data_IF_507856634889
#
_entry.id   IF_507856634889
#
_cell.length_a   1.000
_cell.length_b   1.000
_cell.length_c   1.000
_cell.angle_alpha   90.00
_cell.angle_beta   90.00
_cell.angle_gamma   90.00
#
_symmetry.space_group_name_H-M   'P 1'
#
loop_
_entity.id
_entity.type
_entity.pdbx_description
1 polymer ?
#
# COMPACT_ATOMS: atom_id res chain seq x y z
N UNK A 1 14.27 1.80 34.10
CA UNK A 1 13.07 2.29 32.86
C UNK A 1 14.58 1.33 31.93
N UNK A 2 13.64 0.35 31.26
CA UNK A 2 14.72 -0.58 30.25
C UNK A 2 14.90 -0.02 29.00
N UNK A 3 15.70 0.25 28.66
CA UNK A 3 16.56 0.40 26.98
C UNK A 3 15.63 -0.21 25.98
N UNK A 4 14.67 0.41 25.48
CA UNK A 4 13.85 -0.44 24.41
C UNK A 4 14.81 -0.60 23.48
N UNK A 5 15.33 -1.73 23.08
CA UNK A 5 16.09 -3.02 22.07
C UNK A 5 15.44 -2.22 20.65
N UNK A 6 16.50 -1.52 20.21
CA UNK A 6 16.20 -0.82 18.78
C UNK A 6 14.86 -1.35 18.03
N UNK A 7 13.99 -0.27 18.49
CA UNK A 7 12.23 -0.54 17.51
C UNK A 7 13.03 -0.08 15.79
N UNK A 8 12.78 -1.13 14.93
CA UNK A 8 12.38 -1.12 13.37
C UNK A 8 11.58 0.51 13.58
N UNK A 9 12.39 1.13 13.39
CA UNK A 9 12.05 2.85 12.82
C UNK A 9 11.78 2.73 11.35
N UNK A 10 10.84 3.24 11.51
CA UNK A 10 10.68 3.23 9.52
C UNK A 10 11.23 4.35 9.31
N UNK A 11 11.79 3.90 8.18
CA UNK A 11 13.04 5.10 7.05
C UNK A 11 12.33 5.51 6.43
N UNK A 12 11.44 7.04 6.53
CA UNK A 12 11.09 7.32 5.32
C UNK A 12 12.10 7.00 4.09
N UNK A 13 11.37 7.53 2.59
CA UNK A 13 11.94 7.51 1.49
C UNK A 13 12.63 8.66 1.52
N UNK A 14 14.35 9.14 0.60
CA UNK A 14 14.88 10.38 0.90
C UNK A 14 14.12 11.56 0.24
N UNK A 15 14.03 12.65 0.38
CA UNK A 15 13.64 13.78 -0.03
C UNK A 15 14.15 14.31 -1.45
N UNK A 16 13.00 15.04 -2.15
CA UNK A 16 13.88 15.48 -3.30
C UNK A 16 14.63 16.88 -2.91
N UNK A 17 14.70 17.78 -1.99
CA UNK A 17 15.45 18.83 -1.40
C UNK A 17 16.74 18.28 -0.97
N UNK A 18 16.67 17.10 -0.33
CA UNK A 18 18.04 16.76 0.43
C UNK A 18 18.63 16.20 -0.60
N UNK A 19 18.16 15.03 -1.92
CA UNK A 19 19.46 14.47 -2.92
C UNK A 19 19.59 16.00 -3.77
N UNK A 20 18.96 16.51 -3.64
CA UNK A 20 19.60 17.87 -4.58
C UNK A 20 20.68 18.64 -3.94
N UNK A 21 20.54 18.76 -2.98
CA UNK A 21 21.49 19.81 -1.84
C UNK A 21 22.98 18.63 -1.78
N UNK A 22 22.31 17.26 -1.59
CA UNK A 22 23.69 16.65 -0.90
C UNK A 22 24.27 16.24 -2.72
N UNK A 23 24.19 15.72 -3.58
CA UNK A 23 24.33 15.28 -4.84
C UNK A 23 24.48 16.75 -5.46
N UNK A 24 24.46 18.24 -5.59
CA UNK A 24 24.65 19.33 -6.29
C UNK A 24 23.52 19.30 -7.94
N UNK A 25 22.38 18.07 -7.65
CA UNK A 25 21.25 17.93 -9.05
C UNK A 25 20.40 18.87 -9.10
N UNK A 26 20.22 19.56 -10.49
CA UNK A 26 19.23 20.49 -10.16
C UNK A 26 17.66 19.86 -10.67
N UNK A 27 17.67 18.46 -11.17
CA UNK A 27 16.43 18.00 -11.21
C UNK A 27 16.20 16.64 -10.87
N UNK A 28 15.39 16.37 -9.88
CA UNK A 28 15.04 15.36 -9.04
C UNK A 28 13.97 14.51 -9.60
N UNK A 29 14.05 13.29 -9.67
CA UNK A 29 12.61 12.18 -10.20
C UNK A 29 12.59 11.05 -9.07
N UNK A 30 11.36 11.49 -8.13
CA UNK A 30 11.63 10.39 -7.07
C UNK A 30 10.78 9.48 -7.67
N UNK A 31 11.17 8.35 -7.62
CA UNK A 31 10.65 7.13 -8.03
C UNK A 31 10.25 5.50 -7.12
N UNK A 32 10.24 6.63 -5.65
CA UNK A 32 10.52 5.77 -4.67
C UNK A 32 9.18 5.39 -3.57
N UNK A 33 8.35 6.34 -3.71
CA UNK A 33 7.26 6.15 -2.74
C UNK A 33 5.64 5.98 -3.28
N UNK A 34 5.42 5.20 -4.65
CA UNK A 34 4.89 4.66 -5.16
C UNK A 34 3.35 5.54 -5.41
N UNK A 35 3.74 7.06 -5.52
CA UNK A 35 2.41 7.99 -5.61
C UNK A 35 2.26 8.47 -7.41
N UNK A 36 1.30 8.69 -7.36
CA UNK A 36 0.85 9.02 -9.12
C UNK A 36 1.31 9.88 -9.58
N UNK A 37 2.17 10.24 -10.85
CA UNK A 37 3.01 10.43 -11.54
C UNK A 37 2.25 11.79 -11.73
N UNK A 38 0.52 11.79 -12.21
CA UNK A 38 -0.18 13.03 -12.68
C UNK A 38 -0.38 13.95 -11.63
N UNK A 39 -0.32 13.60 -10.19
CA UNK A 39 -0.92 14.42 -9.26
C UNK A 39 -2.37 14.46 -9.39
N UNK A 40 -2.72 15.21 -8.16
CA UNK A 40 -4.25 15.04 -8.17
C UNK A 40 -4.96 15.55 -9.48
N UNK A 41 -6.16 15.00 -8.88
CA UNK A 41 -7.26 15.46 -10.08
C UNK A 41 -7.42 17.04 -9.91
N UNK A 42 -8.19 17.62 -11.11
CA UNK A 42 -8.36 19.29 -11.14
C UNK A 42 -9.60 19.21 -10.16
N UNK A 43 -10.82 18.38 -10.04
CA UNK A 43 -12.05 18.40 -9.22
C UNK A 43 -11.55 18.47 -7.50
N UNK A 44 -10.63 17.39 -7.64
CA UNK A 44 -10.21 17.09 -6.05
C UNK A 44 -9.39 18.62 -5.61
N UNK A 45 -8.64 19.27 -6.76
CA UNK A 45 -7.96 20.80 -6.37
C UNK A 45 -8.75 21.56 -6.30
N UNK A 46 -9.99 21.93 -6.64
CA UNK A 46 -10.58 23.07 -6.77
C UNK A 46 -11.36 22.75 -5.79
N UNK A 47 -11.63 21.96 -5.40
CA UNK A 47 -12.70 21.83 -4.18
C UNK A 47 -11.74 21.96 -2.92
N UNK A 48 -10.41 21.20 -2.59
CA UNK A 48 -9.77 21.61 -1.77
C UNK A 48 -9.17 23.61 -2.03
N UNK A 49 -9.30 24.14 -3.07
CA UNK A 49 -8.58 25.54 -2.46
C UNK A 49 -10.24 26.14 -2.26
N UNK A 50 -11.38 25.58 -1.92
CA UNK A 50 -12.47 26.60 -1.70
C UNK A 50 -13.34 26.14 0.08
N UNK A 51 -12.44 25.05 0.45
CA UNK A 51 -12.26 24.64 1.37
C UNK A 51 -11.32 24.77 2.22
N UNK A 52 -10.28 25.31 1.45
CA UNK A 52 -9.37 25.88 2.72
C UNK A 52 -10.00 27.16 3.19
N UNK A 53 -11.06 28.04 2.59
CA UNK A 53 -11.51 29.20 3.61
C UNK A 53 -12.91 29.25 5.05
N UNK A 54 -13.08 27.45 5.53
CA UNK A 54 -13.63 27.15 6.43
C UNK A 54 -12.80 26.66 7.22
N UNK A 55 -11.53 26.60 7.31
CA UNK A 55 -10.33 25.73 8.06
C UNK A 55 -10.60 26.36 9.79
N UNK A 56 -11.17 27.13 9.82
CA UNK A 56 -11.38 27.81 11.22
C UNK A 56 -12.16 26.79 12.02
N UNK A 57 -13.24 26.01 11.32
CA UNK A 57 -13.72 24.99 12.13
C UNK A 57 -13.82 23.05 11.74
N UNK A 58 -14.26 23.09 12.99
CA UNK A 58 -14.11 21.08 12.75
C UNK A 58 -14.22 20.44 11.75
N UNK A 59 -14.19 19.76 11.01
CA UNK A 59 -14.76 18.93 10.07
C UNK A 59 -16.08 17.70 10.67
N UNK A 60 -16.34 17.35 9.81
CA UNK A 60 -18.00 16.21 10.12
C UNK A 60 -16.71 15.33 10.41
N UNK A 61 -17.08 15.29 12.20
CA UNK A 61 -16.20 13.96 12.73
C UNK A 61 -16.50 12.61 12.47
N UNK A 62 -17.78 12.82 11.62
CA UNK A 62 -18.41 11.22 11.05
C UNK A 62 -18.08 10.96 9.80
N UNK A 63 -17.47 11.68 9.33
CA UNK A 63 -17.29 11.92 7.27
C UNK A 63 -18.33 11.34 6.62
N UNK A 64 -19.41 11.61 7.00
CA UNK A 64 -20.73 11.00 6.98
C UNK A 64 -20.94 11.18 4.93
N UNK A 65 -20.92 12.45 4.50
CA UNK A 65 -20.83 12.35 3.12
C UNK A 65 -19.29 11.80 2.42
N UNK A 66 -18.40 11.61 3.20
CA UNK A 66 -17.12 10.44 2.39
C UNK A 66 -17.49 9.07 2.21
N UNK A 67 -18.59 8.80 3.39
CA UNK A 67 -18.81 7.50 4.01
C UNK A 67 -20.21 7.20 2.74
N UNK A 68 -20.69 8.02 2.60
CA UNK A 68 -22.03 7.68 1.60
C UNK A 68 -21.78 7.48 0.07
N UNK A 69 -20.84 8.41 0.09
CA UNK A 69 -20.07 8.30 -1.59
C UNK A 69 -19.20 7.40 -1.88
N UNK A 70 -18.85 6.25 -0.66
CA UNK A 70 -17.67 5.30 -0.74
C UNK A 70 -18.83 4.10 -1.20
N UNK A 71 -19.50 4.30 0.12
CA UNK A 71 -21.10 3.48 -0.59
C UNK A 71 -21.64 3.15 -1.98
N UNK A 72 -21.71 4.70 -2.44
CA UNK A 72 -22.59 4.66 -3.63
C UNK A 72 -21.47 3.80 -4.75
N UNK A 73 -20.39 4.61 -4.48
CA UNK A 73 -19.08 3.51 -5.41
C UNK A 73 -19.12 2.43 -5.21
N UNK A 74 -19.09 1.67 -4.02
CA UNK A 74 -19.43 0.05 -3.82
C UNK A 74 -20.73 -0.48 -4.31
N UNK A 75 -21.76 0.10 -4.80
CA UNK A 75 -23.41 -0.16 -4.81
C UNK A 75 -23.06 -1.31 -4.88
N UNK A 76 -22.38 -1.98 -5.93
CA UNK A 76 -22.94 -3.49 -6.22
C UNK A 76 -22.68 -4.45 -4.77
N UNK A 77 -22.01 -3.80 -3.86
CA UNK A 77 -21.98 -5.08 -2.74
C UNK A 77 -23.25 -4.72 -1.87
N UNK A 78 -23.75 -4.01 -1.74
CA UNK A 78 -24.91 -3.07 -0.83
C UNK A 78 -24.53 -2.96 0.35
N UNK A 79 -23.09 -2.31 0.42
CA UNK A 79 -23.02 -1.96 1.80
C UNK A 79 -23.97 -0.64 2.81
N UNK A 80 -24.23 -0.83 3.85
CA UNK A 80 -24.75 -0.07 4.90
C UNK A 80 -23.66 1.05 4.98
N UNK A 81 -23.99 1.97 5.25
CA UNK A 81 -23.09 3.39 6.19
C UNK A 81 -22.12 2.51 7.04
N UNK A 82 -23.06 1.89 7.77
CA UNK A 82 -22.18 1.44 9.24
C UNK A 82 -21.51 0.13 9.03
N UNK A 83 -21.01 0.09 7.70
CA UNK A 83 -20.16 -1.36 6.83
C UNK A 83 -18.60 0.10 7.04
N UNK A 84 -18.76 1.27 7.36
CA UNK A 84 -17.10 1.54 6.42
C UNK A 84 -17.24 2.95 7.93
N UNK A 85 -15.49 2.57 7.89
CA UNK A 85 -15.10 3.45 8.85
C UNK A 85 -13.94 4.07 7.52
N UNK A 86 -13.59 5.58 8.08
CA UNK A 86 -12.85 6.70 7.78
C UNK A 86 -11.44 6.65 8.79
N UNK A 87 -10.69 6.91 7.88
CA UNK A 87 -9.14 7.33 8.77
C UNK A 87 -8.32 7.88 7.77
N UNK A 88 -6.97 8.58 8.98
CA UNK A 88 -6.39 9.46 8.27
C UNK A 88 -4.93 8.43 7.49
N UNK A 89 -5.70 8.35 6.72
CA UNK A 89 -4.88 7.32 5.42
C UNK A 89 -5.40 5.73 6.35
N UNK A 90 -5.12 4.25 5.65
CA UNK A 90 -5.41 3.65 5.59
C UNK A 90 -4.51 2.82 6.93
N UNK A 91 -3.50 3.78 7.01
CA UNK A 91 -2.56 3.56 8.28
C UNK A 91 -3.04 3.84 9.72
N UNK A 92 -3.85 4.69 9.63
CA UNK A 92 -5.30 4.86 10.93
C UNK A 92 -5.97 3.75 10.86
N UNK A 93 -6.20 3.08 9.84
CA UNK A 93 -7.45 2.13 9.75
C UNK A 93 -6.28 0.47 10.89
N UNK A 94 -5.22 0.63 10.25
CA UNK A 94 -4.51 -0.78 10.69
C UNK A 94 -4.18 -0.49 12.12
N UNK A 95 -3.59 0.63 12.71
CA UNK A 95 -3.53 0.77 13.81
C UNK A 95 -4.97 0.66 14.97
N UNK A 96 -6.29 1.14 14.23
CA UNK A 96 -7.12 0.81 15.05
C UNK A 96 -7.82 -0.62 15.43
N UNK A 97 -7.18 -1.48 14.04
CA UNK A 97 -7.10 -2.77 14.30
C UNK A 97 -6.70 -3.03 15.24
N UNK A 98 -5.22 -3.01 15.51
CA UNK A 98 -4.32 -3.51 16.39
C UNK A 98 -4.85 -3.30 17.91
N UNK A 99 -5.54 -1.42 17.84
CA UNK A 99 -5.88 -1.36 19.41
C UNK A 99 -7.16 -2.55 19.75
N UNK A 100 -7.86 -2.65 18.70
CA UNK A 100 -9.30 -3.13 19.18
C UNK A 100 -9.06 -4.61 18.86
N UNK A 101 -8.14 -5.24 18.32
CA UNK A 101 -8.20 -7.23 18.98
C UNK A 101 -7.14 -7.53 18.84
N UNK A 102 -5.64 -6.70 19.13
CA UNK A 102 -4.91 -7.31 20.26
C UNK A 102 -4.35 -6.68 21.29
N UNK A 103 -3.50 -7.59 22.52
CA UNK A 103 -3.44 -7.15 23.63
C UNK A 103 -1.72 -7.83 23.85
N UNK A 104 -0.91 -7.85 25.05
CA UNK A 104 0.00 -8.45 25.12
C UNK A 104 -0.16 -9.99 25.17
N UNK A 105 0.99 -10.46 24.39
CA UNK A 105 1.34 -11.50 23.83
C UNK A 105 0.33 -12.31 22.82
N UNK A 106 -0.43 -11.95 22.34
CA UNK A 106 -1.45 -12.17 21.32
C UNK A 106 -0.52 -12.28 19.93
N UNK A 107 -1.36 -13.17 19.24
CA UNK A 107 -0.10 -12.99 18.19
C UNK A 107 -0.92 -12.83 16.79
N UNK A 108 0.28 -12.02 15.88
CA UNK A 108 -0.21 -11.51 14.71
C UNK A 108 0.75 -12.15 13.64
N UNK A 109 0.41 -12.87 12.27
CA UNK A 109 0.60 -13.30 11.74
C UNK A 109 0.76 -12.74 10.54
N UNK A 110 2.19 -12.00 9.69
CA UNK A 110 2.34 -11.30 8.83
C UNK A 110 3.48 -12.04 7.57
N UNK A 111 3.18 -11.94 6.18
CA UNK A 111 4.35 -12.29 5.53
C UNK A 111 5.60 -12.27 5.87
N UNK A 112 6.45 -12.67 5.83
CA UNK A 112 8.08 -11.89 5.24
C UNK A 112 7.73 -10.66 4.12
N UNK A 113 8.67 -9.84 4.24
CA UNK A 113 8.59 -8.56 3.32
C UNK A 113 7.24 -7.91 3.18
N UNK A 114 6.35 -8.65 4.20
CA UNK A 114 5.36 -7.57 3.58
C UNK A 114 5.31 -6.12 4.55
N UNK A 115 4.61 -5.08 4.36
CA UNK A 115 4.44 -3.63 4.59
C UNK A 115 4.75 -3.71 6.20
N UNK A 116 5.88 -3.10 6.43
CA UNK A 116 6.37 -2.70 7.51
C UNK A 116 5.72 -2.22 9.36
N UNK A 117 4.56 -1.30 8.21
CA UNK A 117 3.95 -0.70 9.38
C UNK A 117 2.66 -2.01 10.18
N UNK A 118 2.78 -2.97 9.52
CA UNK A 118 2.26 -3.94 10.35
C UNK A 118 2.92 -4.45 11.56
N UNK A 119 4.09 -4.64 11.50
CA UNK A 119 4.99 -5.08 12.26
C UNK A 119 5.30 -3.90 13.41
N UNK A 120 5.37 -2.49 12.89
CA UNK A 120 5.31 -1.69 14.32
C UNK A 120 3.89 -1.27 14.92
N UNK A 121 2.88 -1.67 14.18
CA UNK A 121 1.39 -2.13 15.24
C UNK A 121 1.39 -3.58 16.23
N UNK A 122 2.08 -4.30 15.26
CA UNK A 122 1.99 -5.47 16.37
C UNK A 122 3.13 -4.61 17.58
N UNK A 123 4.04 -4.70 17.30
CA UNK A 123 5.34 -4.15 18.14
C UNK A 123 4.69 -3.37 19.06
N UNK A 124 4.07 -1.97 18.84
CA UNK A 124 3.23 -0.95 20.06
C UNK A 124 2.34 -1.84 20.80
N UNK A 125 1.37 -3.06 20.05
CA UNK A 125 0.19 -3.56 21.14
C UNK A 125 1.02 -4.74 22.21
N UNK A 126 2.42 -4.95 21.93
CA UNK A 126 3.12 -6.00 22.75
C UNK A 126 2.44 -7.11 21.90
N UNK A 127 1.89 -7.19 20.99
CA UNK A 127 1.64 -8.55 20.64
C UNK A 127 3.30 -9.31 19.86
N UNK A 128 3.17 -10.30 19.84
CA UNK A 128 4.08 -11.46 19.16
C UNK A 128 3.97 -11.65 18.15
N UNK A 129 5.25 -11.37 17.06
CA UNK A 129 4.90 -11.35 15.38
C UNK A 129 5.32 -12.75 15.03
N UNK A 130 4.31 -13.69 14.49
CA UNK A 130 4.75 -14.81 13.69
C UNK A 130 4.96 -14.37 12.39
N UNK A 131 5.63 -14.66 11.90
CA UNK A 131 6.57 -14.05 10.51
C UNK A 131 6.54 -15.29 9.42
N UNK A 132 5.63 -15.63 8.51
CA UNK A 132 5.83 -16.77 7.40
C UNK A 132 6.27 -16.92 6.74
N UNK A 133 6.97 -17.37 5.61
CA UNK A 133 8.29 -17.29 4.09
C UNK A 133 6.05 -17.29 3.47
N UNK A 134 7.20 -16.47 2.34
CA UNK A 134 6.26 -16.51 1.24
C UNK A 134 6.79 -17.41 -0.09
N UNK A 135 6.34 -17.39 -0.89
CA UNK A 135 6.40 -18.78 -2.01
C UNK A 135 7.81 -18.35 -2.96
N UNK A 136 8.58 -19.77 -2.50
CA UNK A 136 9.92 -19.68 -2.92
C UNK A 136 10.12 -19.72 -4.41
N UNK A 137 11.10 -19.20 -5.67
CA UNK A 137 11.77 -19.28 -6.54
C UNK A 137 10.92 -19.73 -7.51
N UNK A 138 11.05 -21.64 -7.41
CA UNK A 138 10.58 -22.55 -8.25
C UNK A 138 9.00 -22.84 -8.03
N UNK A 139 8.62 -21.82 -7.47
CA UNK A 139 6.97 -21.57 -7.49
C UNK A 139 6.57 -20.93 -8.78
N UNK A 140 5.44 -20.88 -9.65
CA UNK A 140 4.92 -19.95 -10.19
C UNK A 140 3.92 -18.95 -9.67
N UNK A 141 3.90 -19.05 -8.35
CA UNK A 141 3.15 -18.08 -7.84
C UNK A 141 4.72 -17.11 -6.87
N UNK A 142 5.89 -17.23 -7.44
CA UNK A 142 7.27 -16.99 -6.53
C UNK A 142 7.15 -15.09 -6.28
N UNK A 143 7.11 -15.01 -5.22
CA UNK A 143 7.29 -13.81 -4.16
C UNK A 143 6.06 -13.59 -3.45
N UNK A 144 4.75 -14.47 -4.09
CA UNK A 144 3.58 -13.96 -3.29
C UNK A 144 3.22 -14.64 -2.07
N UNK A 145 2.29 -14.33 -1.58
CA UNK A 145 2.10 -14.54 -0.19
C UNK A 145 1.03 -16.18 0.18
N UNK A 146 2.15 -16.44 1.07
CA UNK A 146 1.98 -18.56 0.95
C UNK A 146 0.85 -18.81 2.02
N UNK A 147 -0.28 -18.68 1.39
CA UNK A 147 -1.58 -18.83 2.30
C UNK A 147 -1.47 -20.16 3.35
N UNK A 148 -0.81 -21.20 2.90
CA UNK A 148 -0.82 -22.67 3.19
C UNK A 148 0.10 -22.33 4.57
N UNK A 149 1.73 -21.63 4.27
CA UNK A 149 2.45 -20.74 5.72
C UNK A 149 2.03 -20.65 6.68
N UNK A 150 0.97 -19.61 6.27
CA UNK A 150 -0.16 -18.72 6.63
C UNK A 150 -0.80 -19.67 8.55
N UNK A 151 -1.54 -20.58 7.27
CA UNK A 151 -2.66 -21.59 7.84
C UNK A 151 -1.67 -22.24 8.80
N UNK A 152 -0.64 -23.06 8.34
CA UNK A 152 -0.23 -24.24 9.57
C UNK A 152 0.76 -23.31 10.52
N UNK A 153 0.70 -22.04 10.69
CA UNK A 153 1.33 -21.03 11.62
C UNK A 153 0.54 -20.69 12.80
N UNK A 154 -0.92 -20.83 12.68
CA UNK A 154 -2.02 -20.96 13.35
C UNK A 154 -1.48 -21.18 14.75
N UNK A 155 -2.18 -20.89 15.73
CA UNK A 155 -2.27 -21.22 17.08
C UNK A 155 -3.60 -20.71 17.82
N UNK A 156 -3.48 -21.16 19.24
CA UNK A 156 -4.46 -20.36 19.98
C UNK A 156 -4.50 -18.94 20.41
N UNK A 157 -3.33 -18.28 20.14
CA UNK A 157 -2.81 -17.14 20.39
C UNK A 157 -3.14 -16.11 19.32
N UNK A 158 -3.45 -16.62 18.58
CA UNK A 158 -3.73 -16.05 16.93
C UNK A 158 -4.91 -15.02 16.58
N UNK A 159 -4.81 -13.75 17.00
CA UNK A 159 -6.05 -12.45 16.59
C UNK A 159 -5.84 -12.17 15.42
N UNK A 160 -4.79 -11.54 14.91
CA UNK A 160 -4.75 -11.05 13.37
C UNK A 160 -3.93 -11.72 12.48
N UNK A 161 -4.25 -11.92 11.09
CA UNK A 161 -3.75 -11.83 10.01
C UNK A 161 -3.27 -10.88 9.44
N UNK A 162 -2.58 -10.44 8.74
CA UNK A 162 -2.11 -9.27 7.77
C UNK A 162 -2.07 -9.81 6.63
N UNK A 163 -2.91 -9.82 5.41
CA UNK A 163 -2.33 -10.07 3.84
C UNK A 163 -2.58 -8.54 2.97
N UNK A 164 -1.55 -8.29 2.82
CA UNK A 164 -1.30 -7.06 1.71
C UNK A 164 -1.72 -7.67 0.21
N UNK A 165 -2.51 -7.57 -0.42
CA UNK A 165 -2.95 -8.35 -1.42
C UNK A 165 -3.96 -6.68 -3.03
N UNK A 166 -3.20 -6.26 -3.66
CA UNK A 166 -1.73 -7.07 -3.97
C UNK A 166 -0.71 -6.41 -2.99
N UNK A 167 0.52 -7.01 -2.69
CA UNK A 167 1.91 -6.91 -1.89
C UNK A 167 2.51 -5.96 -2.21
N UNK A 168 2.96 -5.31 -1.41
CA UNK A 168 4.08 -4.08 -1.44
C UNK A 168 5.28 -5.02 -0.17
N UNK A 169 6.15 -4.99 -0.74
CA UNK A 169 7.18 -4.44 -1.76
C UNK A 169 7.23 -5.17 -3.18
N UNK A 170 6.53 -6.35 -3.38
CA UNK A 170 6.85 -7.21 -3.93
C UNK A 170 5.87 -6.94 -5.52
N UNK A 171 5.01 -6.37 -5.12
CA UNK A 171 3.67 -6.38 -6.07
C UNK A 171 3.07 -7.43 -6.68
N UNK A 172 3.08 -8.91 -6.22
CA UNK A 172 2.32 -9.76 -6.17
C UNK A 172 1.08 -9.93 -5.48
N UNK A 173 0.40 -10.35 -6.19
CA UNK A 173 -1.22 -10.89 -5.40
C UNK A 173 -1.47 -12.07 -5.81
N UNK A 174 -2.37 -12.23 -4.67
CA UNK A 174 -3.06 -14.01 -4.23
C UNK A 174 -4.78 -13.85 -5.09
N UNK A 175 -4.83 -14.81 -6.02
CA UNK A 175 -6.26 -14.51 -6.77
C UNK A 175 -7.35 -14.88 -5.34
N UNK A 176 -8.95 -14.74 -5.85
CA UNK A 176 -9.69 -14.18 -4.72
C UNK A 176 -10.46 -15.70 -4.57
N UNK A 177 -10.17 -16.76 -5.44
CA UNK A 177 -10.19 -18.18 -5.01
C UNK A 177 -9.49 -18.43 -4.12
N UNK A 178 -8.17 -18.17 -4.16
CA UNK A 178 -7.55 -18.93 -2.99
C UNK A 178 -7.41 -18.34 -2.00
N UNK A 179 -7.60 -17.31 -1.90
CA UNK A 179 -7.94 -16.64 -0.90
C UNK A 179 -9.28 -17.04 -0.26
N UNK A 180 -10.51 -17.46 -0.80
CA UNK A 180 -11.70 -18.03 -0.18
C UNK A 180 -11.32 -19.21 0.29
N UNK A 181 -10.94 -19.77 -0.24
CA UNK A 181 -10.68 -21.13 0.58
C UNK A 181 -10.12 -20.92 1.48
N UNK A 182 -8.68 -20.12 1.50
CA UNK A 182 -8.28 -19.97 2.87
C UNK A 182 -9.12 -19.61 3.35
N UNK A 183 -9.56 -18.20 3.88
CA UNK A 183 -10.82 -18.03 5.09
C UNK A 183 -11.53 -19.20 5.14
N UNK A 184 -12.44 -20.08 4.60
CA UNK A 184 -12.86 -20.83 4.59
C UNK A 184 -12.38 -21.76 6.02
N UNK A 185 -10.96 -22.33 5.71
CA UNK A 185 -9.75 -23.29 5.80
C UNK A 185 -9.37 -22.80 7.57
N UNK A 186 -9.50 -21.15 8.36
CA UNK A 186 -9.15 -20.64 9.10
C UNK A 186 -10.21 -20.46 10.46
N UNK A 187 -9.99 -20.28 12.01
CA UNK A 187 -10.75 -20.22 12.97
C UNK A 187 -11.77 -18.90 12.25
N UNK A 188 -12.89 -18.43 12.12
CA UNK A 188 -13.79 -17.30 12.58
C UNK A 188 -13.65 -16.57 13.11
N UNK A 189 -12.51 -16.81 14.74
CA UNK A 189 -12.44 -15.66 15.93
C UNK A 189 -11.17 -15.01 15.57
N UNK A 190 -10.27 -15.26 14.19
CA UNK A 190 -9.86 -14.54 14.31
C UNK A 190 -9.52 -13.54 12.57
N UNK A 191 -9.39 -12.09 13.05
CA UNK A 191 -9.45 -11.10 12.12
C UNK A 191 -8.22 -11.03 11.36
N UNK A 192 -8.86 -11.40 9.87
CA UNK A 192 -7.93 -11.16 8.59
C UNK A 192 -7.97 -9.75 7.94
N UNK A 193 -7.08 -9.26 7.96
CA UNK A 193 -6.96 -7.93 7.27
C UNK A 193 -6.50 -7.27 5.87
N UNK A 194 -7.13 -7.48 4.52
CA UNK A 194 -6.72 -7.64 3.67
C UNK A 194 -6.78 -6.62 3.37
N UNK A 195 -5.19 -5.83 3.13
CA UNK A 195 -5.13 -4.48 2.78
C UNK A 195 -4.66 -4.67 1.08
N UNK A 196 -5.99 -3.97 0.35
CA UNK A 196 -6.33 -3.65 -0.81
C UNK A 196 -5.71 -2.16 -1.53
N UNK A 197 -4.84 -1.75 -0.42
CA UNK A 197 -4.34 0.08 -1.31
C UNK A 197 -3.80 -0.10 -2.32
N UNK A 198 -3.64 -0.61 -2.91
CA UNK A 198 -3.21 -0.60 -5.24
C UNK A 198 -4.43 -1.42 -6.02
N UNK A 199 -5.83 -2.03 -5.13
CA UNK A 199 -6.72 -2.99 -5.87
C UNK A 199 -7.02 -2.34 -7.35
N UNK A 200 -7.14 -1.05 -7.60
CA UNK A 200 -7.50 -0.64 -8.80
C UNK A 200 -6.37 -0.99 -9.87
N UNK A 201 -5.30 -1.30 -9.75
CA UNK A 201 -4.27 -1.30 -10.73
C UNK A 201 -4.69 -2.94 -10.76
N UNK A 202 -5.00 -3.82 -10.01
CA UNK A 202 -5.07 -4.97 -9.99
C UNK A 202 -6.32 -5.70 -10.53
N UNK A 203 -7.58 -4.74 -10.27
CA UNK A 203 -8.67 -4.54 -10.77
C UNK A 203 -8.38 -4.49 -12.42
N UNK A 204 -7.78 -3.52 -13.26
CA UNK A 204 -7.49 -3.57 -14.04
C UNK A 204 -6.86 -4.38 -14.85
N UNK A 205 -6.46 -4.77 -14.74
CA UNK A 205 -5.36 -6.57 -14.92
C UNK A 205 -6.26 -7.70 -14.99
N UNK A 206 -7.29 -7.44 -14.06
CA UNK A 206 -8.74 -8.23 -14.68
C UNK A 206 -8.59 -9.29 -13.34
N UNK A 207 -8.02 -8.51 -11.85
CA UNK A 207 -8.50 -9.28 -10.76
C UNK A 207 -9.50 -8.81 -10.10
N UNK A 208 -10.23 -9.79 -9.14
CA UNK A 208 -11.27 -9.47 -8.39
C UNK A 208 -11.24 -8.80 -6.86
N UNK A 209 -11.71 -7.80 -6.23
CA UNK A 209 -11.12 -7.51 -4.92
C UNK A 209 -11.86 -8.12 -4.29
N UNK A 210 -11.44 -8.33 -2.76
CA UNK A 210 -11.86 -9.50 -1.62
C UNK A 210 -13.54 -8.86 -1.29
N UNK A 211 -13.77 -7.60 -1.60
CA UNK A 211 -14.41 -7.28 -0.95
C UNK A 211 -15.75 -8.07 -1.95
N UNK A 212 -15.55 -8.87 -2.88
CA UNK A 212 -16.52 -10.17 -3.66
C UNK A 212 -16.80 -11.22 -2.11
N UNK A 213 -16.16 -11.38 -1.03
CA UNK A 213 -16.38 -12.32 -0.38
C UNK A 213 -16.58 -11.53 1.23
N UNK A 214 -16.96 -10.03 1.29
CA UNK A 214 -17.36 -9.42 2.57
C UNK A 214 -18.82 -9.79 2.95
N UNK A 215 -19.28 -10.89 2.09
CA UNK A 215 -21.31 -10.93 2.70
C UNK A 215 -20.56 -12.65 3.09
N UNK A 216 -19.82 -13.50 2.67
CA UNK A 216 -19.11 -14.50 2.91
C UNK A 216 -18.76 -15.04 4.58
N UNK A 217 -17.46 -13.93 4.52
CA UNK A 217 -16.87 -13.99 5.68
C UNK A 217 -17.43 -12.56 6.96
N UNK A 218 -17.36 -13.08 7.69
CA UNK A 218 -18.29 -12.06 8.42
C UNK A 218 -16.37 -11.41 9.40
N UNK A 219 -15.19 -11.73 9.86
CA UNK A 219 -14.19 -11.46 10.32
C UNK A 219 -13.08 -10.72 9.35
N UNK A 220 -13.12 -11.10 8.34
CA UNK A 220 -12.59 -9.91 7.65
C UNK A 220 -12.40 -8.34 7.33
N UNK A 221 -11.66 -7.75 7.36
CA UNK A 221 -11.48 -6.48 7.24
C UNK A 221 -10.51 -5.54 5.97
N UNK A 222 -11.31 -4.99 5.42
CA UNK A 222 -10.48 -5.09 4.00
C UNK A 222 -9.94 -3.15 3.99
N UNK A 223 -9.38 -2.99 3.69
CA UNK A 223 -8.46 -1.46 3.98
C UNK A 223 -8.38 -1.11 2.69
N UNK A 224 -8.71 0.37 2.56
CA UNK A 224 -7.95 1.24 1.12
C UNK A 224 -7.61 2.14 1.35
N UNK A 225 -7.33 2.99 0.26
CA UNK A 225 -5.92 4.13 0.55
C UNK A 225 -6.28 5.00 -0.78
N UNK A 226 -6.61 6.51 -0.34
CA UNK A 226 -6.70 7.42 -1.78
C UNK A 226 -5.12 7.33 -2.05
N UNK A 227 -4.45 7.15 -1.04
CA UNK A 227 -2.83 7.85 -1.25
C UNK A 227 -2.05 6.99 -2.87
N UNK A 228 -3.03 6.20 -3.42
CA UNK A 228 -2.49 5.34 -4.59
C UNK A 228 -2.87 6.33 -5.75
N UNK A 229 -4.07 5.61 -6.49
CA UNK A 229 -4.63 5.83 -7.90
C UNK A 229 -5.36 6.86 -7.58
N UNK A 230 -5.80 7.39 -6.64
CA UNK A 230 -6.27 8.99 -6.80
C UNK A 230 -5.27 9.86 -6.06
N UNK A 231 -3.83 9.51 -6.46
CA UNK A 231 -3.00 10.72 -6.29
C UNK A 231 -3.36 11.78 -5.12
N UNK A 232 -4.11 11.28 -4.42
CA UNK A 232 -4.17 12.61 -2.75
C UNK A 232 -3.33 12.02 -1.54
N UNK A 233 -2.16 11.05 -2.08
CA UNK A 233 -1.40 10.63 -0.67
C UNK A 233 -1.31 11.61 0.42
N UNK A 234 -0.71 13.13 0.20
CA UNK A 234 -0.60 14.50 1.00
C UNK A 234 -1.68 14.66 2.11
N UNK A 235 -2.91 14.18 1.24
CA UNK A 235 -3.95 14.58 2.05
C UNK A 235 -4.50 13.26 3.46
N UNK A 236 -3.75 12.21 3.40
CA UNK A 236 -3.86 11.78 4.42
C UNK A 236 -5.38 10.97 5.05
N UNK A 237 -5.78 10.64 3.65
CA UNK A 237 -7.64 9.53 3.68
C UNK A 237 -7.19 8.10 3.31
N UNK A 238 -7.98 7.40 4.02
CA UNK A 238 -8.26 5.73 3.96
C UNK A 238 -9.25 5.57 4.55
N UNK A 239 -9.74 4.35 4.11
CA UNK A 239 -11.27 3.40 4.91
C UNK A 239 -11.16 2.14 4.83
N UNK A 240 -11.67 1.32 5.74
CA UNK A 240 -11.66 0.39 5.95
C UNK A 240 -13.40 -0.26 5.87
N UNK A 241 -13.77 -1.46 5.29
CA UNK A 241 -14.68 -1.82 4.75
C UNK A 241 -14.90 -3.36 5.84
N UNK A 242 -16.01 -3.66 6.64
CA UNK A 242 -16.04 -4.55 7.22
C UNK A 242 -17.79 -5.03 7.61
N UNK A 243 -17.70 -5.95 8.34
CA UNK A 243 -19.26 -6.09 9.15
C UNK A 243 -19.49 -5.15 10.08
N UNK A 244 -20.61 -4.88 10.87
CA UNK A 244 -21.13 -3.26 11.39
C UNK A 244 -20.56 -3.86 12.86
N UNK A 245 -20.32 -4.78 13.32
CA UNK A 245 -19.73 -5.02 15.01
C UNK A 245 -18.24 -4.66 14.85
N UNK A 246 -17.73 -5.07 13.54
CA UNK A 246 -15.93 -4.70 13.77
C UNK A 246 -16.10 -3.25 13.56
N UNK A 247 -16.67 -3.03 13.13
CA UNK A 247 -16.82 -1.24 12.53
C UNK A 247 -16.74 -0.44 13.96
N UNK A 248 -18.14 -0.82 14.57
CA UNK A 248 -18.55 -0.14 15.77
C UNK A 248 -17.43 -0.12 16.77
N UNK A 249 -16.58 -1.57 16.99
CA UNK A 249 -15.37 -1.76 17.56
C UNK A 249 -13.99 -0.75 17.36
N UNK A 250 -14.14 -0.59 16.18
CA UNK A 250 -13.06 -0.08 15.46
C UNK A 250 -13.16 1.84 15.82
N UNK A 251 -14.74 2.41 15.42
CA UNK A 251 -14.63 3.88 15.38
C UNK A 251 -14.89 3.82 17.38
N UNK A 252 -14.89 2.91 18.46
CA UNK A 252 -14.76 3.45 19.66
C UNK A 252 -13.52 3.37 20.00
N UNK A 253 -12.47 2.96 19.12
CA UNK A 253 -10.91 3.54 19.07
C UNK A 253 -10.21 4.70 18.20
N UNK A 254 -11.37 5.33 17.68
CA UNK A 254 -11.25 6.26 17.04
C UNK A 254 -10.99 7.58 17.44
N UNK A 255 -10.01 8.59 17.23
CA UNK A 255 -9.87 9.70 17.68
C UNK A 255 -11.39 11.09 17.07
N UNK A 256 -11.64 11.74 17.47
CA UNK A 256 -12.40 12.42 17.14
C UNK A 256 -11.94 13.19 15.94
N UNK A 257 -12.44 13.99 14.89
CA UNK A 257 -12.41 15.15 13.84
C UNK A 257 -10.98 13.99 13.10
N UNK A 258 -10.93 12.71 13.02
CA UNK A 258 -9.62 12.07 13.11
C UNK A 258 -8.92 12.18 11.45
N UNK A 259 -10.15 12.60 10.51
CA UNK A 259 -9.62 13.10 9.00
C UNK A 259 -9.77 14.86 8.87
N UNK A 260 -9.03 15.11 8.28
CA UNK A 260 -9.37 16.80 7.98
C UNK A 260 -10.17 17.57 7.07
N UNK A 261 -11.02 18.25 7.18
CA UNK A 261 -11.93 18.34 5.64
C UNK A 261 -11.32 18.51 4.70
N UNK A 262 -10.53 19.20 4.04
CA UNK A 262 -9.42 18.87 2.62
C UNK A 262 -9.58 17.69 2.24
N UNK A 263 -9.02 16.44 3.25
CA UNK A 263 -9.48 15.44 2.94
C UNK A 263 -10.29 14.58 2.51
N UNK A 264 -11.11 14.72 3.31
CA UNK A 264 -12.70 14.51 2.78
C UNK A 264 -12.95 15.30 2.01
N UNK A 265 -13.18 16.20 1.21
CA UNK A 265 -13.86 16.54 0.42
C UNK A 265 -13.05 16.17 -1.10
N UNK A 266 -11.45 16.21 -0.92
CA UNK A 266 -10.92 15.78 -2.38
C UNK A 266 -11.25 13.97 -2.44
N UNK A 267 -10.65 13.73 -1.05
CA UNK A 267 -11.72 12.02 -1.64
C UNK A 267 -13.01 11.54 -2.04
N UNK A 268 -13.84 12.84 -1.95
CA UNK A 268 -15.17 13.21 -2.38
C UNK A 268 -15.22 13.13 -4.19
N UNK A 269 -14.75 14.02 -4.56
CA UNK A 269 -14.57 14.86 -5.80
C UNK A 269 -13.34 13.65 -6.82
N UNK A 270 -12.67 12.97 -5.93
CA UNK A 270 -12.06 11.95 -6.39
C UNK A 270 -12.42 10.59 -6.70
N UNK A 271 -13.46 10.29 -6.15
CA UNK A 271 -14.12 8.96 -6.15
C UNK A 271 -15.30 8.96 -7.55
N UNK A 272 -15.58 10.37 -7.46
CA UNK A 272 -16.64 10.95 -8.98
C UNK A 272 -15.57 11.25 -10.22
N UNK A 273 -14.64 11.36 -10.51
CA UNK A 273 -13.42 11.70 -11.01
C UNK A 273 -13.34 10.35 -11.68
N UNK A 274 -13.98 10.00 -12.50
CA UNK A 274 -13.73 8.63 -13.84
C UNK A 274 -12.96 8.66 -14.36
N UNK A 275 -12.77 9.72 -15.15
CA UNK A 275 -11.88 10.03 -16.29
C UNK A 275 -10.36 9.99 -15.65
N UNK A 276 -10.38 10.75 -14.76
CA UNK A 276 -8.68 10.65 -13.86
C UNK A 276 -8.47 9.61 -13.17
N UNK A 277 -9.45 8.84 -13.08
CA UNK A 277 -8.91 7.01 -12.42
C UNK A 277 -8.61 6.33 -13.80
N UNK A 278 -9.38 6.50 -15.12
CA UNK A 278 -8.87 5.60 -16.53
C UNK A 278 -7.35 6.45 -16.63
N UNK A 279 -8.10 7.52 -16.50
CA UNK A 279 -6.52 7.85 -17.53
C UNK A 279 -5.27 7.76 -16.61
N UNK A 280 -5.16 7.28 -15.26
CA UNK A 280 -3.98 7.19 -13.52
C UNK A 280 -3.66 5.47 -14.16
N UNK A 281 -4.96 5.19 -14.50
CA UNK A 281 -4.68 3.30 -15.02
C UNK A 281 -3.89 2.99 -16.13
N UNK A 282 -4.35 3.76 -17.52
CA UNK A 282 -3.73 4.05 -18.53
C UNK A 282 -2.38 4.27 -18.62
N UNK A 283 -1.84 5.26 -18.10
CA UNK A 283 -0.57 5.71 -17.92
C UNK A 283 0.20 4.56 -16.59
N UNK A 284 0.29 4.55 -15.89
CA UNK A 284 0.75 2.95 -15.45
C UNK A 284 1.07 1.78 -16.07
N UNK A 285 -0.23 1.37 -17.37
CA UNK A 285 0.09 0.57 -17.65
C UNK A 285 1.14 0.66 -18.89
N UNK A 286 1.11 1.78 -19.94
CA UNK A 286 1.81 2.03 -20.70
C UNK A 286 2.96 2.04 -20.22
N UNK A 287 3.02 3.03 -19.02
CA UNK A 287 4.89 3.00 -18.49
C UNK A 287 5.27 1.75 -17.73
N UNK A 288 4.42 1.35 -17.50
CA UNK A 288 4.48 -0.29 -16.60
C UNK A 288 4.90 -1.07 -17.79
N UNK A 289 4.30 -1.23 -18.84
CA UNK A 289 4.79 -2.40 -19.88
C UNK A 289 6.22 -1.42 -20.80
N UNK A 290 6.70 -0.52 -21.08
CA UNK A 290 8.10 0.11 -21.30
C UNK A 290 9.18 -0.37 -20.49
N UNK A 291 8.79 -0.13 -19.22
CA UNK A 291 9.73 -0.60 -18.28
C UNK A 291 9.91 -1.95 -18.47
N UNK A 292 9.11 -2.82 -18.23
CA UNK A 292 9.36 -4.38 -18.51
C UNK A 292 10.58 -4.96 -19.61
N UNK A 293 9.73 -4.13 -21.10
CA UNK A 293 10.18 -4.26 -22.25
C UNK A 293 11.83 -3.66 -22.15
N UNK A 294 11.88 -2.93 -21.65
CA UNK A 294 13.52 -2.78 -22.01
C UNK A 294 14.47 -3.24 -20.79
N UNK A 295 13.63 -3.46 -19.68
CA UNK A 295 14.53 -4.84 -18.61
C UNK A 295 14.57 -6.06 -19.42
N UNK A 296 13.86 -6.44 -20.13
CA UNK A 296 13.84 -7.67 -20.58
C UNK A 296 14.63 -7.78 -21.82
N UNK A 297 15.18 -6.49 -22.69
CA UNK A 297 16.49 -6.17 -23.17
C UNK A 297 17.54 -6.45 -22.65
N UNK A 298 17.68 -5.96 -21.84
CA UNK A 298 18.60 -6.17 -20.66
C UNK A 298 19.20 -7.27 -19.96
N UNK A 299 18.05 -8.26 -20.12
CA UNK A 299 18.19 -9.57 -19.34
C UNK A 299 17.95 -9.06 -17.41
N UNK A 300 17.63 -7.95 -17.01
CA UNK A 300 17.55 -7.79 -15.87
C UNK A 300 16.11 -8.56 -15.32
N UNK A 301 16.01 -9.08 -14.00
CA UNK A 301 15.63 -9.70 -13.51
C UNK A 301 14.25 -9.12 -12.70
N UNK A 302 12.99 -9.20 -12.78
CA UNK A 302 12.22 -8.16 -11.58
C UNK A 302 11.12 -9.17 -11.41
N UNK A 303 10.24 -8.62 -10.41
CA UNK A 303 8.97 -9.24 -10.20
C UNK A 303 7.76 -8.53 -10.39
N UNK A 304 6.66 -9.60 -11.60
CA UNK A 304 5.53 -9.12 -11.86
C UNK A 304 4.80 -8.36 -10.99
N UNK A 305 4.23 -7.36 -11.53
CA UNK A 305 3.49 -6.31 -10.34
C UNK A 305 1.99 -5.78 -10.75
N UNK A 306 1.39 -6.31 -9.86
CA UNK A 306 -0.23 -5.56 -10.19
C UNK A 306 -0.58 -4.16 -8.97
N UNK A 307 0.70 -3.39 -9.39
CA UNK A 307 0.61 -2.25 -8.51
C UNK A 307 1.56 -1.04 -9.28
N UNK A 308 1.69 0.18 -8.86
CA UNK A 308 2.23 1.48 -9.20
C UNK A 308 3.32 1.19 -9.01
N UNK A 309 4.10 0.19 -9.05
CA UNK A 309 5.74 -0.23 -8.79
C UNK A 309 6.09 -1.46 -9.80
N UNK A 310 7.29 -1.19 -9.65
CA UNK A 310 8.25 -2.39 -9.61
C UNK A 310 9.34 -2.73 -9.16
N UNK A 311 9.42 -4.42 -9.01
CA UNK A 311 10.65 -4.08 -7.75
C UNK A 311 11.52 -5.76 -8.95
N UNK A 312 12.63 -4.90 -8.84
CA UNK A 312 13.80 -5.19 -9.79
C UNK A 312 15.01 -5.70 -8.91
N UNK A 313 15.26 -7.14 -9.20
CA UNK A 313 16.68 -7.43 -8.43
C UNK A 313 17.48 -6.97 -9.39
N UNK A 314 18.89 -6.68 -8.79
CA UNK A 314 20.21 -6.34 -9.01
C UNK A 314 21.52 -7.04 -8.65
N UNK A 315 20.98 -8.08 -7.72
CA UNK A 315 21.96 -8.76 -6.98
C UNK A 315 22.93 -8.19 -6.23
N UNK A 316 24.00 -7.91 -5.63
CA UNK A 316 24.74 -7.76 -4.99
C UNK A 316 25.34 -5.94 -5.20
N UNK A 317 25.02 -5.78 -6.33
CA UNK A 317 24.81 -4.43 -7.25
C UNK A 317 23.85 -3.24 -6.91
N UNK A 318 23.15 -3.71 -6.11
CA UNK A 318 21.78 -3.08 -5.69
C UNK A 318 21.97 -1.62 -4.93
N UNK A 319 23.03 -1.76 -3.76
CA UNK A 319 23.51 -0.34 -3.40
C UNK A 319 23.88 0.27 -4.06
N UNK A 320 25.13 -0.03 -5.02
CA UNK A 320 25.99 0.84 -6.34
C UNK A 320 24.96 1.30 -7.11
N UNK A 321 23.93 0.95 -7.43
CA UNK A 321 23.08 1.17 -8.61
C UNK A 321 22.50 1.83 -8.02
N UNK A 322 21.97 1.63 -6.89
CA UNK A 322 20.72 2.91 -6.00
C UNK A 322 21.71 4.20 -5.56
N UNK A 323 23.17 3.74 -5.32
CA UNK A 323 23.64 5.71 -5.47
C UNK A 323 24.40 6.31 -6.32
N UNK A 324 24.53 5.44 -7.38
CA UNK A 324 24.80 6.17 -8.56
C UNK A 324 23.67 6.30 -9.07
N UNK A 325 22.16 6.40 -9.24
CA UNK A 325 20.92 6.85 -9.69
C UNK A 325 21.07 8.04 -9.12
N UNK A 326 20.77 8.20 -7.37
CA UNK A 326 20.90 9.22 -6.31
C UNK A 326 21.90 10.17 -6.76
N UNK A 327 23.03 10.02 -7.52
CA UNK A 327 23.66 10.93 -7.98
C UNK A 327 23.60 11.23 -9.79
N UNK A 328 22.58 11.22 -9.87
CA UNK A 328 21.97 11.43 -11.47
C UNK A 328 20.82 12.07 -11.01
N UNK A 329 19.97 11.91 -9.74
CA UNK A 329 18.64 12.67 -9.42
C UNK A 329 17.57 11.79 -9.32
N UNK A 330 17.94 10.80 -9.55
CA UNK A 330 17.08 9.87 -9.01
C UNK A 330 17.03 8.75 -7.91
N UNK A 331 15.76 8.82 -7.43
CA UNK A 331 15.47 8.22 -6.11
C UNK A 331 14.59 7.24 -6.61
N UNK A 332 15.13 5.67 -6.08
CA UNK A 332 14.47 4.42 -6.11
C UNK A 332 14.39 4.36 -4.46
N UNK A 333 13.28 3.03 -4.16
CA UNK A 333 13.56 2.82 -2.70
C UNK A 333 14.44 1.55 -2.57
N UNK A 334 15.14 1.62 -1.91
CA UNK A 334 15.83 -0.09 -1.51
C UNK A 334 14.96 -0.79 -0.46
N UNK A 335 15.46 -2.13 -0.41
CA UNK A 335 14.41 -2.98 0.38
C UNK A 335 15.13 -3.76 1.21
N UNK A 336 16.52 -3.27 2.03
CA UNK A 336 17.03 -3.65 2.82
C UNK A 336 16.06 -4.13 4.14
N UNK A 337 15.52 -2.86 4.25
CA UNK A 337 14.43 -3.15 6.07
C UNK A 337 13.27 -3.68 5.55
N UNK A 338 13.27 -4.89 4.60
CA UNK A 338 12.12 -5.35 4.09
C UNK A 338 12.89 -6.98 4.05
N UNK A 339 14.34 -6.73 3.97
CA UNK A 339 15.16 -8.30 4.14
C UNK A 339 15.27 -8.29 2.79
N UNK A 340 15.17 -7.77 1.62
CA UNK A 340 15.34 -7.54 0.48
C UNK A 340 16.48 -7.03 -0.22
N UNK A 341 17.79 -7.21 0.31
CA UNK A 341 19.10 -6.34 0.40
C UNK A 341 19.22 -5.96 -1.28
N UNK A 342 19.04 -7.32 -2.01
CA UNK A 342 19.32 -7.27 -3.54
C UNK A 342 18.39 -6.83 -4.43
N UNK A 343 17.54 -5.80 -3.83
CA UNK A 343 16.23 -5.48 -4.43
C UNK A 343 16.21 -3.98 -4.45
N UNK A 344 15.70 -3.15 -5.44
CA UNK A 344 15.25 -2.15 -5.70
C UNK A 344 13.77 -2.03 -6.31
N UNK A 345 12.98 -1.03 -5.56
CA UNK A 345 11.11 -0.98 -6.16
C UNK A 345 11.31 0.26 -7.06
N UNK A 346 11.25 0.58 -7.66
CA UNK A 346 10.91 1.59 -8.72
C UNK A 346 9.22 1.75 -8.83
N UNK A 347 8.75 3.05 -8.28
CA UNK A 347 7.10 3.40 -8.99
C UNK A 347 7.47 3.54 -9.89
N UNK A 348 6.23 3.34 -10.79
CA UNK A 348 6.35 3.87 -12.23
C UNK A 348 5.45 5.22 -12.49
N UNK A 349 6.33 5.70 -12.92
CA UNK A 349 6.75 7.46 -13.31
C UNK A 349 5.81 7.64 -14.31
N UNK A 350 5.71 8.91 -15.05
CA UNK A 350 5.70 9.50 -16.34
C UNK A 350 6.28 9.03 -17.40
N UNK A 351 6.04 8.61 -18.41
CA UNK A 351 6.81 8.08 -19.58
C UNK A 351 7.84 8.65 -20.06
N UNK A 352 8.48 10.03 -19.54
CA UNK A 352 9.63 11.01 -19.22
C UNK A 352 10.46 10.62 -18.54
N UNK A 353 10.40 9.70 -16.88
CA UNK A 353 10.97 9.68 -15.80
C UNK A 353 11.05 8.08 -16.01
N UNK A 354 10.27 7.46 -16.68
CA UNK A 354 10.43 5.76 -16.88
C UNK A 354 11.54 6.10 -18.05
N UNK A 355 11.93 6.61 -19.18
CA UNK A 355 12.60 7.00 -19.83
C UNK A 355 13.98 7.40 -19.02
N UNK A 356 13.84 8.51 -18.48
CA UNK A 356 15.42 8.75 -17.63
C UNK A 356 15.57 7.64 -16.69
N UNK A 357 15.14 6.97 -16.63
CA UNK A 357 15.30 6.12 -15.38
C UNK A 357 16.28 4.62 -16.25
N UNK A 358 15.35 4.40 -17.07
CA UNK A 358 16.04 3.25 -17.93
C UNK A 358 17.71 3.82 -18.90
N UNK A 359 17.51 4.92 -19.24
CA UNK A 359 18.66 5.87 -19.72
C UNK A 359 19.76 5.61 -18.61
N UNK A 360 19.49 5.74 -17.27
CA UNK A 360 20.40 5.82 -16.50
C UNK A 360 21.03 4.83 -15.66
N UNK A 361 20.24 3.72 -15.84
CA UNK A 361 20.16 2.51 -15.53
C UNK A 361 21.18 2.02 -16.26
N UNK A 362 21.10 2.20 -17.51
CA UNK A 362 21.68 1.35 -18.59
C UNK A 362 23.30 1.78 -18.98
N UNK A 363 24.15 3.10 -17.98
CA UNK A 363 25.14 3.89 -18.24
C UNK A 363 25.38 3.61 -16.76
N UNK A 364 25.02 3.42 -15.78
CA UNK A 364 25.53 2.22 -14.60
C UNK A 364 25.72 0.92 -15.06
N UNK A 365 25.30 0.18 -15.18
CA UNK A 365 25.15 -1.21 -15.39
C UNK A 365 26.70 -1.34 -16.62
N UNK A 366 26.67 -0.49 -17.46
CA UNK A 366 27.64 -0.49 -18.43
C UNK A 366 29.35 -0.56 -17.56
N UNK A 367 29.20 0.11 -16.42
CA UNK A 367 29.95 0.62 -15.92
C UNK A 367 30.99 -0.18 -14.47
N UNK A 368 29.79 -1.49 -14.22
CA UNK A 368 29.78 -2.23 -13.25
C UNK A 368 30.29 -3.93 -13.91
N UNK A 369 30.13 -3.36 -15.34
CA UNK A 369 30.34 -4.88 -15.85
C UNK A 369 31.80 -4.88 -16.67
#
# INVERSE_FOLDING_TARGET
>A
MSNPKSTNTYQPGLSAELVKKKYAVSKVVKLASNENPLGPSLNAINAARQEILSLNRYPDGKCSDLIEEIRVYHKKYKLKTKNIIIGNGSNEILELIGRSFLAKNDEVIISKHAFLVYKMISNSMGAKIVEVNINKKNDTSFMTVNLNSIKDSISSKTKVIFIANPSNPTGTIVDTKSLKEFLKSIPKKIIVVIDEAYIEYACYRGHKSALDLIKDFKNIIITRSFSKIYAIAGSRVGYGISQTDIIQKLNSMRQPFNVNQIAQIMAIKSLKDKKFLRDSLEINKTCYEYIIKELDKDSIKYIDSYTNFITIYFGKDASVIFEGLLKKGIILRPLNNYGLPNYLRVTIGTMNECKLFIKNLRILLKRTR
#
